data_IF_641268343393
#
_entry.id   IF_641268343393
#
_cell.length_a   1.000
_cell.length_b   1.000
_cell.length_c   1.000
_cell.angle_alpha   90.00
_cell.angle_beta   90.00
_cell.angle_gamma   90.00
#
_symmetry.space_group_name_H-M   'P 1'
#
loop_
_entity.id
_entity.type
_entity.pdbx_description
1 polymer ?
#
# COMPACT_ATOMS: atom_id res chain seq x y z
N UNK A 1 2.07 5.24 -1.69
CA UNK A 1 2.41 3.84 -1.13
C UNK A 1 0.46 3.55 -0.79
N UNK A 2 0.00 4.20 -0.33
CA UNK A 2 -1.80 3.58 0.19
C UNK A 2 -2.42 4.05 -1.29
N UNK A 3 -2.10 4.86 -2.43
CA UNK A 3 -2.80 5.02 -3.44
C UNK A 3 -2.10 3.78 -4.35
N UNK A 4 -1.35 3.28 -4.99
CA UNK A 4 -0.74 2.73 -5.57
C UNK A 4 -0.77 1.24 -5.17
N UNK A 5 -0.65 0.99 -4.03
CA UNK A 5 -1.32 -0.52 -3.69
C UNK A 5 -2.78 -0.95 -3.22
N UNK A 6 -3.11 -0.18 -2.87
CA UNK A 6 -4.42 0.27 -2.52
C UNK A 6 -4.55 -0.32 -1.04
N UNK A 7 -3.29 -0.45 -0.25
CA UNK A 7 -3.78 -1.05 1.19
C UNK A 7 -4.25 -0.02 2.06
N UNK A 8 -4.90 -0.83 3.30
CA UNK A 8 -5.23 0.27 4.46
C UNK A 8 -4.10 1.31 5.27
N UNK A 9 -4.63 2.03 5.48
CA UNK A 9 -3.93 2.57 6.54
C UNK A 9 -3.05 1.49 7.44
N UNK A 10 -3.76 1.04 8.09
CA UNK A 10 -2.92 0.09 9.34
C UNK A 10 -2.33 -1.09 8.56
N UNK A 11 -2.26 -1.61 7.04
CA UNK A 11 -2.04 -2.56 6.32
C UNK A 11 -0.34 -1.99 6.22
N UNK A 12 -0.08 -0.66 6.01
CA UNK A 12 0.42 0.18 5.64
C UNK A 12 1.71 0.65 6.64
N UNK A 13 1.01 0.84 7.62
CA UNK A 13 1.56 0.82 9.23
C UNK A 13 2.57 -0.09 9.90
N UNK A 14 1.91 -1.17 9.56
CA UNK A 14 2.46 -2.54 9.59
C UNK A 14 3.47 -3.33 8.45
N UNK A 15 3.80 -2.58 7.51
CA UNK A 15 4.86 -2.50 6.69
C UNK A 15 6.36 -2.76 7.30
N UNK A 16 7.09 -3.70 6.79
CA UNK A 16 8.59 -3.55 6.79
C UNK A 16 9.26 -3.80 5.80
N UNK A 17 10.30 -3.57 5.65
CA UNK A 17 11.57 -3.68 4.90
C UNK A 17 11.48 -4.79 4.04
N UNK A 18 11.04 -5.81 4.97
CA UNK A 18 11.05 -7.52 4.34
C UNK A 18 9.98 -7.24 3.51
N UNK A 19 8.57 -6.89 3.19
CA UNK A 19 7.66 -7.10 2.86
C UNK A 19 7.70 -6.26 1.30
N UNK A 20 9.13 -5.81 1.35
CA UNK A 20 9.33 -4.88 -0.01
C UNK A 20 10.05 -5.28 -1.01
N UNK A 21 10.00 -6.67 -2.03
CA UNK A 21 10.30 -6.82 -3.14
C UNK A 21 10.73 -6.03 -4.07
N UNK A 22 11.74 -5.66 -4.36
CA UNK A 22 11.80 -4.01 -4.86
C UNK A 22 12.40 -5.08 -6.55
N UNK A 23 12.78 -5.88 -6.38
CA UNK A 23 13.43 -6.55 -7.79
C UNK A 23 12.43 -7.44 -8.80
N UNK A 24 11.03 -7.75 -7.89
CA UNK A 24 9.98 -8.20 -7.99
C UNK A 24 8.85 -7.19 -8.29
N UNK A 25 9.14 -6.57 -7.91
CA UNK A 25 8.07 -4.97 -7.74
C UNK A 25 6.89 -5.46 -7.13
N UNK A 26 6.87 -5.83 -6.15
CA UNK A 26 5.81 -6.82 -5.28
C UNK A 26 5.93 -6.04 -3.61
N UNK A 27 4.86 -6.16 -3.00
CA UNK A 27 4.57 -5.51 -1.61
C UNK A 27 3.24 -6.82 -0.75
N UNK A 28 4.36 -7.59 -0.15
CA UNK A 28 3.24 -8.36 0.75
C UNK A 28 2.85 -7.44 1.82
N UNK A 29 1.50 -7.56 2.12
CA UNK A 29 0.72 -7.56 3.39
C UNK A 29 0.43 -8.60 4.17
N UNK A 30 1.21 -8.42 5.23
CA UNK A 30 1.62 -9.74 6.04
C UNK A 30 0.41 -9.48 7.10
N UNK A 31 -0.15 -10.79 7.34
CA UNK A 31 -0.86 -10.87 8.50
C UNK A 31 -0.34 -11.10 9.97
N UNK A 32 -0.03 -10.28 10.28
CA UNK A 32 0.77 -10.34 11.45
C UNK A 32 0.68 -9.37 12.57
N UNK A 33 0.88 -9.17 14.23
CA UNK A 33 0.90 -8.54 14.87
C UNK A 33 2.09 -7.99 15.18
N UNK A 34 1.95 -6.52 14.96
CA UNK A 34 2.67 -5.74 15.38
C UNK A 34 2.83 -4.72 16.71
N UNK A 35 4.34 -4.40 16.68
CA UNK A 35 4.78 -3.76 18.24
C UNK A 35 3.51 -2.45 17.89
N UNK A 36 3.39 -1.46 16.91
CA UNK A 36 2.77 -0.35 16.93
C UNK A 36 1.22 -0.41 16.61
N UNK A 37 0.76 -2.05 17.12
CA UNK A 37 -0.82 -2.52 16.98
C UNK A 37 -1.42 -2.41 15.64
N UNK A 38 -0.13 -2.03 14.79
CA UNK A 38 -1.36 -2.29 13.11
C UNK A 38 -1.21 -3.64 13.27
N UNK A 39 -2.40 -3.45 11.90
CA UNK A 39 -2.87 -5.38 11.57
C UNK A 39 -3.46 -5.08 10.51
N UNK A 40 -3.19 -6.07 9.46
CA UNK A 40 -4.11 -6.24 8.28
C UNK A 40 -5.25 -7.14 8.88
N UNK A 41 -6.15 -6.60 8.64
CA UNK A 41 -7.78 -7.25 9.01
C UNK A 41 -8.48 -8.74 8.28
N UNK A 42 -7.27 -8.63 6.86
CA UNK A 42 -7.71 -9.76 5.87
C UNK A 42 -6.35 -10.34 6.16
N UNK A 43 -6.54 -11.49 5.22
CA UNK A 43 -5.40 -12.24 4.91
C UNK A 43 -3.90 -12.05 4.26
N UNK A 44 -2.93 -12.63 4.41
CA UNK A 44 -2.13 -11.84 3.80
C UNK A 44 -1.90 -12.10 2.57
N UNK A 45 -1.26 -10.99 1.94
CA UNK A 45 -1.64 -10.69 -0.34
C UNK A 45 -0.23 -10.05 -0.42
N UNK A 46 0.07 -10.86 -1.70
CA UNK A 46 1.23 -10.02 -2.54
C UNK A 46 0.09 -8.92 -3.66
N UNK A 47 0.54 -7.80 -3.82
CA UNK A 47 0.58 -6.46 -5.12
C UNK A 47 1.37 -6.36 -5.60
N UNK A 48 1.20 -6.20 -6.52
CA UNK A 48 2.27 -5.86 -8.02
C UNK A 48 2.34 -4.34 -8.01
N UNK A 49 3.50 -3.51 -7.50
CA UNK A 49 3.32 -2.38 -7.80
C UNK A 49 4.46 -2.31 -8.57
N UNK A 50 3.99 -0.41 -9.50
CA UNK A 50 4.80 0.38 -10.60
C UNK A 50 6.29 0.27 -9.97
N UNK A 51 7.42 0.73 -10.93
CA UNK A 51 8.30 0.94 -10.72
C UNK A 51 8.59 2.05 -9.82
N UNK A 52 7.68 3.29 -10.33
CA UNK A 52 7.64 4.75 -9.50
C UNK A 52 7.49 4.49 -8.14
N UNK A 53 6.53 3.79 -7.55
CA UNK A 53 6.73 3.54 -6.21
C UNK A 53 7.89 2.77 -5.05
N UNK A 54 8.13 1.94 -6.12
CA UNK A 54 9.77 1.56 -5.84
C UNK A 54 11.01 2.37 -5.74
N UNK A 55 10.90 3.19 -6.58
CA UNK A 55 12.00 4.13 -6.78
C UNK A 55 11.37 4.92 -5.83
N UNK A 56 10.65 6.04 -5.45
CA UNK A 56 10.33 6.59 -4.16
C UNK A 56 10.67 6.04 -3.12
N UNK A 57 10.28 4.58 -2.75
CA UNK A 57 10.34 3.88 -1.81
C UNK A 57 12.72 3.92 -1.10
N UNK A 58 12.78 3.63 -2.53
CA UNK A 58 14.37 3.67 -2.63
C UNK A 58 14.82 4.93 -2.07
N UNK A 59 13.94 6.24 -3.05
CA UNK A 59 14.61 7.96 -2.48
C UNK A 59 14.64 8.15 -1.35
N UNK A 60 13.35 7.50 -0.70
CA UNK A 60 13.08 8.07 1.00
C UNK A 60 13.89 6.82 1.54
N UNK A 61 14.96 5.86 1.60
CA UNK A 61 15.33 5.43 2.35
C UNK A 61 16.65 5.89 2.13
N UNK A 62 17.05 6.54 1.35
CA UNK A 62 18.64 6.79 0.45
C UNK A 62 18.40 8.41 1.33
N UNK A 63 17.37 9.40 1.34
CA UNK A 63 17.57 10.99 1.55
C UNK A 63 16.90 11.05 3.04
N UNK A 64 15.65 10.21 3.38
CA UNK A 64 15.35 10.76 4.73
C UNK A 64 15.83 9.56 6.12
N UNK A 65 15.38 7.93 5.51
CA UNK A 65 15.46 7.47 6.62
C UNK A 65 17.00 7.17 7.23
N UNK A 66 17.70 7.36 6.30
CA UNK A 66 19.29 6.81 6.14
C UNK A 66 19.77 5.77 7.10
N UNK A 67 20.42 5.91 8.41
CA UNK A 67 20.48 4.81 9.44
C UNK A 67 20.22 4.65 10.24
N UNK A 68 18.79 4.87 10.32
CA UNK A 68 17.71 4.17 11.48
C UNK A 68 17.34 2.60 11.11
N UNK A 69 17.78 1.99 12.60
CA UNK A 69 17.70 0.74 12.29
C UNK A 69 16.42 0.45 12.98
N UNK A 70 15.91 -0.20 11.94
CA UNK A 70 14.33 -0.29 12.50
C UNK A 70 13.95 -1.28 11.09
N UNK A 71 13.02 -2.46 11.49
CA UNK A 71 12.40 -3.51 10.43
C UNK A 71 11.58 -2.63 9.82
N UNK A 72 10.46 -1.89 10.36
CA UNK A 72 9.53 -1.00 10.07
C UNK A 72 9.94 0.48 8.97
N UNK A 73 8.49 -0.09 7.86
CA UNK A 73 9.49 1.20 6.46
C UNK A 73 8.84 2.67 7.16
N UNK A 74 7.30 2.77 8.12
CA UNK A 74 7.14 3.93 8.57
C UNK A 74 7.23 4.24 9.98
N UNK A 75 8.07 4.90 10.03
CA UNK A 75 9.03 5.33 11.75
C UNK A 75 9.03 6.95 12.09
N UNK A 76 9.15 7.21 13.35
CA UNK A 76 9.74 8.31 13.84
C UNK A 76 11.23 8.65 12.89
N UNK A 77 11.62 9.39 11.73
CA UNK A 77 12.57 10.14 11.46
C UNK A 77 13.39 10.93 12.15
N UNK A 78 12.47 12.20 12.50
CA UNK A 78 12.64 13.25 13.24
C UNK A 78 12.21 13.44 14.68
N UNK A 79 11.60 12.69 15.15
CA UNK A 79 11.13 12.53 16.67
C UNK A 79 11.51 11.57 17.18
N UNK A 80 11.81 11.65 18.71
CA UNK A 80 12.29 10.43 19.43
C UNK A 80 10.98 9.77 19.86
N UNK A 81 11.43 8.19 20.32
CA UNK A 81 12.33 7.92 19.87
C UNK A 81 12.17 7.53 18.12
N UNK A 82 13.92 7.82 17.73
CA UNK A 82 14.04 7.55 16.39
C UNK A 82 13.90 6.24 16.14
N UNK A 83 13.35 5.36 14.79
CA UNK A 83 13.38 4.56 14.38
C UNK A 83 12.20 3.66 15.18
N UNK A 84 11.45 4.08 15.86
CA UNK A 84 10.08 3.48 16.45
C UNK A 84 9.05 3.93 15.34
N UNK A 85 8.40 2.66 15.24
CA UNK A 85 7.15 2.24 14.39
C UNK A 85 6.11 3.18 14.36
N UNK A 86 5.64 3.80 13.54
CA UNK A 86 4.28 4.93 13.77
C UNK A 86 3.54 4.33 14.06
N UNK A 87 2.56 4.95 14.98
CA UNK A 87 1.09 4.08 14.92
C UNK A 87 -0.11 5.20 14.71
N UNK A 88 -0.91 4.58 14.87
CA UNK A 88 -2.45 5.07 14.38
C UNK A 88 -2.40 6.72 14.46
N UNK A 89 -2.06 6.95 16.03
CA UNK A 89 -2.07 8.71 16.72
C UNK A 89 -1.00 9.37 15.55
N UNK A 90 -0.30 8.83 15.48
CA UNK A 90 0.97 9.81 15.07
C UNK A 90 0.60 9.72 13.01
N UNK A 91 0.02 8.65 12.70
CA UNK A 91 -0.76 9.11 11.36
C UNK A 91 -1.72 9.50 11.10
N UNK A 92 -2.76 9.48 12.35
CA UNK A 92 -3.82 10.69 12.29
C UNK A 92 -3.48 11.83 12.04
N UNK A 93 -2.36 12.41 13.03
CA UNK A 93 -2.13 13.65 13.29
C UNK A 93 -1.36 14.34 12.39
N UNK A 94 -0.70 13.54 11.52
CA UNK A 94 -0.04 13.79 10.16
C UNK A 94 -1.25 14.45 9.27
N UNK A 95 -2.18 13.28 9.21
CA UNK A 95 -3.17 13.54 8.31
C UNK A 95 -4.31 15.06 8.81
N UNK A 96 -4.29 14.91 10.16
CA UNK A 96 -5.22 16.61 10.61
C UNK A 96 -4.10 17.65 10.09
N UNK A 97 -2.80 17.39 10.42
CA UNK A 97 -2.01 18.74 9.81
C UNK A 97 -1.98 18.65 8.55
N UNK A 98 -2.14 17.72 7.35
CA UNK A 98 -2.47 18.25 5.72
C UNK A 98 -3.60 18.66 5.65
N UNK A 99 -4.52 18.19 6.01
CA UNK A 99 -5.88 18.86 5.92
C UNK A 99 -5.71 20.66 6.28
N UNK A 100 -5.24 20.82 7.63
CA UNK A 100 -5.07 21.99 7.82
C UNK A 100 -4.04 22.92 7.24
N UNK A 101 -2.97 22.55 6.61
CA UNK A 101 -2.45 23.46 5.33
C UNK A 101 -2.94 23.31 4.35
N UNK A 102 -3.33 22.42 3.98
CA UNK A 102 -4.02 21.97 2.26
C UNK A 102 -5.62 22.90 2.03
N UNK A 103 -6.39 22.52 3.22
CA UNK A 103 -7.89 22.84 3.52
C UNK A 103 -8.83 21.93 2.77
N UNK A 104 -7.88 20.49 2.18
CA UNK A 104 -8.62 19.30 1.90
C UNK A 104 -8.91 18.33 2.73
N UNK A 105 -10.51 18.22 2.77
CA UNK A 105 -10.56 17.59 4.18
C UNK A 105 -10.71 16.37 3.05
N UNK A 106 -9.29 14.96 3.29
CA UNK A 106 -9.42 13.73 2.40
C UNK A 106 -9.09 12.77 3.65
N UNK A 107 -9.69 11.73 3.73
CA UNK A 107 -9.39 10.49 4.47
C UNK A 107 -8.26 9.61 3.41
N UNK A 108 -7.51 8.86 4.58
CA UNK A 108 -6.51 8.10 4.02
C UNK A 108 -7.43 6.60 3.46
N UNK A 109 -8.61 6.75 3.35
CA UNK A 109 -9.30 5.62 2.94
C UNK A 109 -9.62 5.73 1.42
N UNK A 110 -9.24 7.27 1.13
CA UNK A 110 -9.96 8.03 -0.22
C UNK A 110 -8.93 7.44 -1.51
N UNK A 111 -7.81 7.22 -0.62
CA UNK A 111 -6.38 6.70 -1.56
C UNK A 111 -6.64 5.20 -2.24
N UNK A 112 -7.12 4.72 -1.12
CA UNK A 112 -7.30 3.00 -1.23
C UNK A 112 -8.83 2.93 -2.48
N UNK A 113 -9.96 4.22 -1.67
CA UNK A 113 -10.88 4.17 -3.33
C UNK A 113 -10.32 4.19 -4.15
N UNK A 114 -9.19 5.46 -4.81
CA UNK A 114 -8.72 6.06 -5.78
C UNK A 114 -8.38 4.54 -6.54
N UNK A 115 -7.59 4.17 -6.07
CA UNK A 115 -6.59 2.76 -6.16
C UNK A 115 -7.20 1.75 -7.18
N UNK A 116 -8.61 1.70 -6.24
CA UNK A 116 -9.90 0.21 -6.96
C UNK A 116 -10.78 0.96 -7.77
N UNK A 117 -11.27 2.37 -8.15
CA UNK A 117 -11.39 2.92 -8.99
C UNK A 117 -10.84 3.22 -10.32
N UNK A 118 -9.34 3.75 -10.66
CA UNK A 118 -8.88 3.46 -11.09
C UNK A 118 -8.48 2.03 -11.72
N UNK A 119 -7.83 1.47 -10.76
CA UNK A 119 -8.10 -0.13 -11.35
C UNK A 119 -8.99 -0.35 -12.59
N UNK A 120 -10.38 -0.42 -12.15
CA UNK A 120 -11.70 -0.67 -12.35
C UNK A 120 -11.61 -0.12 -14.12
N UNK A 121 -11.25 1.29 -13.86
CA UNK A 121 -11.47 2.17 -15.53
C UNK A 121 -10.15 1.81 -16.33
N UNK A 122 -9.44 1.19 -15.80
CA UNK A 122 -8.59 1.06 -16.45
C UNK A 122 -8.54 -0.76 -17.11
N UNK A 123 -9.60 -1.25 -16.85
CA UNK A 123 -10.36 -2.25 -17.05
C UNK A 123 -9.65 -3.75 -16.22
N UNK A 124 -9.17 -3.61 -15.42
CA UNK A 124 -8.73 -4.80 -14.38
C UNK A 124 -10.08 -5.24 -13.97
N UNK A 125 -10.23 -6.77 -14.22
CA UNK A 125 -11.23 -7.54 -13.19
C UNK A 125 -11.29 -6.51 -11.89
N UNK A 126 -12.91 -6.81 -11.69
CA UNK A 126 -13.58 -6.60 -10.19
C UNK A 126 -12.81 -7.85 -9.31
N UNK A 127 -12.85 -8.55 -9.79
CA UNK A 127 -12.17 -10.09 -8.98
C UNK A 127 -10.73 -9.75 -8.37
N UNK A 128 -10.05 -9.33 -9.43
CA UNK A 128 -8.88 -8.88 -9.31
C UNK A 128 -8.50 -8.22 -8.60
N UNK A 129 -9.40 -6.73 -8.49
CA UNK A 129 -9.41 -5.70 -7.72
C UNK A 129 -9.90 -6.19 -6.23
N UNK A 130 -10.71 -7.01 -5.82
CA UNK A 130 -10.97 -7.22 -4.94
C UNK A 130 -9.83 -7.88 -4.03
N UNK A 131 -9.26 -8.92 -4.79
CA UNK A 131 -8.09 -9.73 -4.19
C UNK A 131 -7.09 -8.96 -3.74
N UNK A 132 -6.56 -7.89 -4.44
CA UNK A 132 -5.76 -6.63 -4.62
C UNK A 132 -6.07 -6.27 -3.01
N UNK A 133 -7.28 -5.58 -3.06
CA UNK A 133 -7.64 -4.79 -1.38
C UNK A 133 -8.07 -5.79 -0.69
N UNK A 134 -7.93 -7.03 -0.81
CA UNK A 134 -8.34 -7.93 0.73
C UNK A 134 -9.64 -8.14 1.01
N UNK A 135 -10.52 -8.02 0.48
CA UNK A 135 -11.73 -8.12 0.47
C UNK A 135 -12.47 -9.67 0.89
N UNK A 136 -12.42 -9.80 2.14
CA UNK A 136 -12.31 -11.33 2.82
C UNK A 136 -14.62 -11.34 2.48
N UNK A 137 -14.90 -10.53 1.90
CA UNK A 137 -16.60 -10.83 2.09
C UNK A 137 -17.25 -9.99 0.24
N UNK A 138 -16.44 -10.60 -1.03
CA UNK A 138 -16.57 -10.55 -1.94
C UNK A 138 -17.10 -12.04 -1.74
N UNK A 139 -18.82 -12.25 -1.55
CA UNK A 139 -20.17 -13.33 -1.47
C UNK A 139 -19.91 -13.75 -2.98
N UNK A 140 -19.06 -13.97 -3.86
CA UNK A 140 -18.36 -14.36 -5.47
C UNK A 140 -17.93 -15.52 -4.30
N UNK A 141 -18.51 -16.91 -3.92
CA UNK A 141 -17.54 -17.85 -4.20
C UNK A 141 -16.20 -18.38 -4.46
N UNK A 142 -15.74 -18.37 -2.91
CA UNK A 142 -14.20 -18.27 -2.92
C UNK A 142 -13.86 -19.81 -4.02
N UNK A 143 -14.75 -20.57 -4.64
CA UNK A 143 -14.11 -21.52 -5.03
C UNK A 143 -14.01 -21.24 -6.77
N UNK A 144 -14.09 -19.98 -7.43
CA UNK A 144 -13.71 -19.68 -8.65
C UNK A 144 -12.41 -18.84 -8.65
N UNK A 145 -12.18 -18.18 -7.79
CA UNK A 145 -11.15 -17.49 -7.62
C UNK A 145 -10.32 -17.30 -6.59
N UNK A 146 -10.25 -18.09 -5.85
CA UNK A 146 -9.53 -18.99 -4.40
C UNK A 146 -7.89 -18.90 -5.12
N UNK A 147 -7.73 -19.12 -6.17
CA UNK A 147 -5.91 -19.78 -7.02
C UNK A 147 -5.62 -18.05 -7.54
N UNK A 148 -6.56 -16.88 -7.55
CA UNK A 148 -5.79 -15.75 -8.42
C UNK A 148 -4.65 -15.47 -7.25
N UNK A 149 -3.10 -15.98 -8.24
CA UNK A 149 -1.99 -15.64 -7.60
C UNK A 149 -1.20 -14.44 -8.23
N UNK A 150 -0.26 -13.70 -7.49
CA UNK A 150 0.57 -12.17 -7.57
C UNK A 150 0.68 -11.94 -9.40
N UNK A 151 1.05 -13.08 -9.82
CA UNK A 151 1.16 -13.32 -11.21
C UNK A 151 -0.19 -13.49 -12.00
N UNK A 152 -0.69 -13.66 -11.54
CA UNK A 152 -2.55 -13.42 -12.22
C UNK A 152 -3.37 -11.49 -12.34
N UNK A 153 -2.88 -11.03 -10.70
CA UNK A 153 -3.42 -9.80 -10.52
C UNK A 153 -1.64 -8.99 -11.89
N UNK A 154 -0.74 -9.22 -11.39
CA UNK A 154 0.40 -8.61 -12.20
C UNK A 154 0.25 -8.49 -13.69
N UNK A 155 -0.38 -9.59 -14.85
CA UNK A 155 -1.12 -9.72 -15.78
C UNK A 155 -2.00 -9.34 -15.86
N UNK A 156 -3.23 -9.08 -15.24
CA UNK A 156 -4.15 -7.77 -15.31
C UNK A 156 -3.96 -6.74 -15.29
N UNK A 157 -2.63 -6.59 -14.39
CA UNK A 157 -2.43 -4.71 -14.12
C UNK A 157 -1.73 -4.45 -15.91
N UNK A 158 -0.19 -4.94 -16.25
CA UNK A 158 -0.26 -5.25 -17.23
C UNK A 158 -1.00 -5.17 -19.09
N UNK A 159 -1.83 -5.90 -18.95
CA UNK A 159 -2.59 -5.44 -19.63
C UNK A 159 -3.62 -4.54 -19.46
N UNK A 160 -3.97 -3.73 -18.70
CA UNK A 160 -4.55 -2.65 -17.98
C UNK A 160 -3.67 -1.48 -18.72
N UNK A 161 -2.39 -1.75 -19.05
CA UNK A 161 -1.50 -0.43 -18.87
C UNK A 161 -0.36 0.21 -18.10
N UNK A 162 -0.79 -0.22 -16.45
CA UNK A 162 -0.65 -0.27 -15.57
C UNK A 162 0.80 0.28 -14.85
N UNK A 163 1.87 -0.27 -15.58
CA UNK A 163 3.02 -0.17 -15.55
C UNK A 163 4.12 0.53 -16.35
N UNK A 164 2.68 0.63 -17.38
CA UNK A 164 3.43 1.06 -18.77
C UNK A 164 3.40 2.88 -18.74
N UNK A 165 3.96 3.79 -17.88
CA UNK A 165 4.17 4.91 -17.43
C UNK A 165 3.10 6.07 -18.55
N UNK A 166 2.09 5.55 -17.97
CA UNK A 166 0.91 7.42 -18.30
C UNK A 166 1.08 7.88 -17.71
N UNK A 167 1.73 8.92 -18.14
CA UNK A 167 1.86 9.99 -17.79
C UNK A 167 0.54 10.52 -17.16
N UNK A 168 0.56 10.99 -15.73
CA UNK A 168 -0.84 11.40 -15.13
C UNK A 168 -0.76 12.95 -15.68
N UNK A 169 -1.43 13.67 -16.78
CA UNK A 169 -1.59 14.93 -16.82
C UNK A 169 -2.65 15.59 -15.75
N UNK A 170 -2.54 15.89 -14.88
CA UNK A 170 -3.17 16.65 -13.87
C UNK A 170 -4.10 18.04 -14.14
#
# INVERSE_FOLDING_TARGET
MLYDSGCRAGEALGLRHEDIAAAEQEITIAARENANGARAKSGGRTVPVGPDLIRLYADYLHEEYGGIDSDYVFVNIWAEPKGQAWSYQAAYDLVLRLRARTGIAFDPHWFRHGAATRWLRDGVPIEVVATLLGHSSVAVTSSVYGHLTAEDARAALEKAGWFTGKEVSW
#
